data_IF_231233583891
#
_entry.id   IF_231233583891
#
_cell.length_a   1.000
_cell.length_b   1.000
_cell.length_c   1.000
_cell.angle_alpha   90.00
_cell.angle_beta   90.00
_cell.angle_gamma   90.00
#
_symmetry.space_group_name_H-M   'P 1'
#
loop_
_entity.id
_entity.type
_entity.pdbx_description
1 polymer ?
#
# COMPACT_ATOMS: atom_id res chain seq x y z
N UNK A 1 94.22 -22.24 -37.30
CA UNK A 1 93.03 -22.97 -37.78
C UNK A 1 92.38 -22.08 -36.69
N UNK A 2 91.19 -21.81 -37.48
CA UNK A 2 90.16 -20.65 -37.52
C UNK A 2 88.90 -21.25 -36.43
N UNK A 3 88.38 -20.75 -35.75
CA UNK A 3 87.36 -20.60 -35.19
C UNK A 3 86.69 -19.50 -34.77
N UNK A 4 84.99 -19.59 -35.79
CA UNK A 4 84.96 -18.52 -35.91
C UNK A 4 83.84 -18.34 -34.50
N UNK A 5 83.09 -16.85 -34.04
CA UNK A 5 82.42 -16.84 -32.79
C UNK A 5 80.91 -16.86 -33.64
N UNK A 6 80.01 -17.54 -32.41
CA UNK A 6 78.71 -17.56 -32.71
C UNK A 6 77.93 -16.42 -32.05
N UNK A 7 77.06 -16.03 -32.93
CA UNK A 7 76.37 -14.45 -32.41
C UNK A 7 75.08 -15.37 -31.51
N UNK A 8 75.13 -14.30 -30.73
CA UNK A 8 73.88 -14.57 -29.49
C UNK A 8 73.11 -13.19 -30.17
N UNK A 9 71.94 -13.51 -30.10
CA UNK A 9 70.63 -13.14 -30.58
C UNK A 9 69.84 -12.55 -29.51
N UNK A 10 69.48 -11.56 -28.68
CA UNK A 10 68.84 -10.77 -27.68
C UNK A 10 67.52 -10.81 -28.42
N UNK A 11 66.54 -11.69 -27.87
CA UNK A 11 65.48 -11.64 -27.32
C UNK A 11 64.94 -10.70 -26.62
N UNK A 12 64.24 -9.40 -27.34
CA UNK A 12 63.89 -8.07 -25.94
C UNK A 12 62.17 -8.89 -25.74
N UNK A 13 61.89 -9.41 -24.39
CA UNK A 13 60.29 -9.53 -24.32
C UNK A 13 59.61 -8.07 -24.05
N UNK A 14 58.70 -7.67 -24.84
CA UNK A 14 57.95 -6.85 -24.93
C UNK A 14 56.92 -7.39 -23.72
N UNK A 15 56.91 -6.89 -22.84
CA UNK A 15 56.00 -6.86 -21.61
C UNK A 15 54.44 -6.07 -22.04
N UNK A 16 53.49 -6.80 -22.88
CA UNK A 16 52.04 -6.03 -22.94
C UNK A 16 51.42 -5.93 -22.00
N UNK A 17 51.54 -4.70 -20.76
CA UNK A 17 50.47 -4.61 -20.23
C UNK A 17 48.96 -3.81 -20.51
N UNK A 18 48.12 -4.86 -20.17
CA UNK A 18 46.86 -4.90 -20.89
C UNK A 18 46.05 -4.17 -19.69
N UNK A 19 46.02 -2.85 -19.93
CA UNK A 19 45.23 -1.96 -18.75
C UNK A 19 44.04 -2.82 -18.67
N UNK A 20 43.45 -4.00 -18.47
CA UNK A 20 41.61 -3.61 -17.64
C UNK A 20 40.84 -2.53 -17.40
N UNK A 21 40.54 -1.33 -18.04
CA UNK A 21 39.95 -0.20 -17.39
C UNK A 21 38.27 -1.00 -16.81
N UNK A 22 37.61 -1.19 -16.03
CA UNK A 22 36.80 -1.82 -15.71
C UNK A 22 35.56 -0.77 -15.58
N UNK A 23 35.13 -0.42 -16.20
CA UNK A 23 34.13 0.55 -16.41
C UNK A 23 32.82 0.08 -15.40
N UNK A 24 32.77 0.52 -13.98
CA UNK A 24 31.78 0.38 -13.46
C UNK A 24 30.30 1.42 -13.65
N UNK A 25 29.79 0.69 -14.49
CA UNK A 25 28.74 1.58 -14.81
C UNK A 25 27.81 1.31 -13.71
N UNK A 26 27.49 2.31 -12.84
CA UNK A 26 26.56 2.83 -11.61
C UNK A 26 24.86 2.74 -12.09
N UNK A 27 24.65 2.06 -12.52
CA UNK A 27 23.34 1.97 -12.21
C UNK A 27 22.85 2.83 -11.19
N UNK A 28 22.49 3.99 -11.55
CA UNK A 28 21.45 4.80 -11.26
C UNK A 28 20.27 4.64 -11.26
N UNK A 29 19.52 3.39 -11.04
CA UNK A 29 18.00 2.99 -11.01
C UNK A 29 17.31 4.67 -10.46
N UNK A 30 16.33 5.21 -11.28
CA UNK A 30 15.81 6.45 -10.91
C UNK A 30 14.84 5.96 -9.39
N UNK A 31 15.27 6.83 -8.77
CA UNK A 31 14.27 6.66 -7.54
C UNK A 31 12.93 7.39 -7.89
N UNK A 32 12.30 6.72 -8.01
CA UNK A 32 10.88 7.31 -8.38
C UNK A 32 10.33 8.54 -6.87
N UNK A 33 9.87 9.67 -7.75
CA UNK A 33 10.17 10.53 -6.49
C UNK A 33 8.53 10.17 -5.84
N UNK A 34 8.87 9.66 -4.18
CA UNK A 34 8.10 10.00 -3.09
C UNK A 34 6.92 11.04 -3.24
N UNK A 35 5.37 10.62 -3.31
CA UNK A 35 4.21 11.08 -2.61
C UNK A 35 3.50 10.97 -2.22
N UNK A 36 3.16 12.12 -1.38
CA UNK A 36 2.01 11.93 -0.28
C UNK A 36 1.49 13.68 -0.64
N UNK A 37 0.27 13.50 -1.35
CA UNK A 37 -0.63 14.96 -1.79
C UNK A 37 -2.05 14.69 -1.18
N UNK A 38 -2.58 15.78 -0.92
CA UNK A 38 -3.38 15.72 -0.65
C UNK A 38 -4.83 17.10 -1.72
N UNK A 39 -5.25 16.62 -2.46
CA UNK A 39 -5.98 17.31 -3.50
C UNK A 39 -7.44 17.13 -3.21
N UNK A 40 -7.89 18.40 -3.57
CA UNK A 40 -9.73 18.32 -4.16
C UNK A 40 -9.71 17.22 -5.05
N UNK A 41 -11.59 16.60 -4.30
CA UNK A 41 -11.47 15.41 -5.41
C UNK A 41 -12.05 16.58 -7.11
N UNK A 42 -11.17 15.88 -7.84
CA UNK A 42 -11.08 16.34 -9.67
C UNK A 42 -12.25 16.20 -10.29
N UNK A 43 -13.22 16.59 -11.17
CA UNK A 43 -14.22 16.08 -11.97
C UNK A 43 -13.63 14.86 -12.74
N UNK A 44 -12.81 14.85 -12.86
CA UNK A 44 -12.16 12.94 -13.84
C UNK A 44 -12.12 11.94 -12.20
N UNK A 45 -11.95 12.09 -10.79
CA UNK A 45 -11.66 11.46 -9.90
C UNK A 45 -13.77 11.45 -9.64
N UNK A 46 -14.36 12.36 -9.79
CA UNK A 46 -15.63 12.20 -9.32
C UNK A 46 -16.53 11.33 -10.48
N UNK A 47 -16.20 11.42 -11.62
CA UNK A 47 -16.91 10.89 -12.48
C UNK A 47 -16.99 9.02 -12.42
N UNK A 48 -15.49 8.91 -12.08
CA UNK A 48 -15.31 7.35 -11.44
C UNK A 48 -16.18 7.06 -10.37
N UNK A 49 -16.79 8.04 -9.42
CA UNK A 49 -17.20 8.21 -8.15
C UNK A 49 -18.58 7.79 -8.75
N UNK A 50 -18.69 8.88 -9.55
CA UNK A 50 -20.41 8.57 -9.58
C UNK A 50 -20.90 7.34 -9.92
N UNK A 51 -22.34 6.85 -8.98
CA UNK A 51 -22.84 5.96 -9.68
C UNK A 51 -22.30 4.66 -8.65
N UNK A 52 -21.42 4.50 -8.03
CA UNK A 52 -20.35 3.61 -7.86
C UNK A 52 -19.67 4.09 -6.26
N UNK A 53 -19.04 4.78 -5.60
CA UNK A 53 -18.74 4.56 -4.31
C UNK A 53 -19.94 5.96 -4.05
N UNK A 54 -20.09 7.05 -5.18
CA UNK A 54 -20.77 8.13 -4.76
C UNK A 54 -22.02 7.87 -5.64
N UNK A 55 -22.85 7.26 -4.75
CA UNK A 55 -24.30 6.70 -5.24
C UNK A 55 -25.27 8.27 -5.38
N UNK A 56 -26.56 8.32 -6.21
CA UNK A 56 -27.26 8.88 -5.63
C UNK A 56 -27.73 9.29 -4.56
N UNK A 57 -28.14 10.29 -4.17
CA UNK A 57 -28.48 10.18 -2.61
C UNK A 57 -27.71 10.36 -1.70
N UNK A 58 -26.54 10.01 -1.99
CA UNK A 58 -24.97 10.42 -1.17
C UNK A 58 -25.32 11.56 -0.34
N UNK A 59 -25.13 12.13 0.95
CA UNK A 59 -24.92 12.86 1.45
C UNK A 59 -24.01 13.75 1.63
N UNK A 60 -22.83 12.77 2.02
CA UNK A 60 -21.82 13.78 1.99
C UNK A 60 -21.12 14.73 0.84
N UNK A 61 -20.96 15.52 1.08
CA UNK A 61 -20.63 16.41 0.18
C UNK A 61 -19.53 16.42 -0.24
N UNK A 62 -19.45 16.07 -1.93
CA UNK A 62 -17.55 16.46 -2.37
C UNK A 62 -16.70 17.38 -2.01
N UNK A 63 -17.27 18.63 -0.97
CA UNK A 63 -16.44 19.53 -0.42
C UNK A 63 -15.39 18.53 0.75
N UNK A 64 -16.12 17.89 1.58
CA UNK A 64 -16.15 17.19 2.26
C UNK A 64 -14.84 16.12 2.55
N UNK A 65 -14.82 15.59 0.90
CA UNK A 65 -13.60 14.96 0.41
C UNK A 65 -12.68 15.49 0.23
N UNK A 66 -11.36 14.70 0.07
CA UNK A 66 -10.04 14.78 -0.36
C UNK A 66 -9.39 13.13 -0.99
N UNK A 67 -8.48 13.66 -2.01
CA UNK A 67 -8.14 12.65 -2.85
C UNK A 67 -6.86 13.02 -2.30
N UNK A 68 -6.01 11.51 -2.29
CA UNK A 68 -4.78 11.32 -1.64
C UNK A 68 -4.09 10.47 -2.83
N UNK A 69 -2.81 11.11 -3.06
CA UNK A 69 -1.57 10.18 -3.41
C UNK A 69 -0.47 9.63 -3.03
N UNK A 70 -0.37 8.22 -2.89
CA UNK A 70 0.48 7.91 -1.73
C UNK A 70 1.15 6.96 -2.43
N UNK A 71 2.60 7.16 -2.05
CA UNK A 71 3.50 5.97 -2.25
C UNK A 71 3.65 4.94 -1.20
N UNK A 72 3.90 4.30 -2.07
CA UNK A 72 3.59 2.49 -0.54
C UNK A 72 4.33 1.51 -1.23
N UNK A 73 5.11 0.76 -0.16
CA UNK A 73 5.82 -0.56 -0.68
C UNK A 73 4.85 -1.57 -0.89
N UNK A 74 5.07 -2.94 -1.41
CA UNK A 74 4.56 -4.07 -1.38
C UNK A 74 5.40 -5.00 -0.32
N UNK A 75 4.72 -6.12 -0.23
CA UNK A 75 5.90 -7.13 0.27
C UNK A 75 7.22 -7.35 -0.40
N UNK A 76 7.44 -6.56 -1.45
CA UNK A 76 8.23 -7.52 -2.37
C UNK A 76 9.78 -6.45 -1.92
N UNK A 77 9.20 -5.56 -1.10
CA UNK A 77 9.92 -3.90 -1.29
C UNK A 77 9.44 -3.30 -2.76
N UNK A 78 8.97 -3.66 -3.29
CA UNK A 78 8.76 -2.77 -4.45
C UNK A 78 7.81 -1.22 -4.41
N UNK A 79 7.86 -0.17 -4.93
CA UNK A 79 7.48 0.98 -4.64
C UNK A 79 5.66 1.21 -5.35
N UNK A 80 5.07 1.81 -5.21
CA UNK A 80 4.10 1.97 -5.62
C UNK A 80 3.40 3.10 -5.48
N UNK A 81 2.30 4.06 -6.52
CA UNK A 81 1.68 5.14 -6.08
C UNK A 81 0.38 4.84 -6.13
N UNK A 82 -0.53 5.04 -4.52
CA UNK A 82 -1.52 4.36 -4.57
C UNK A 82 -2.39 6.01 -4.41
N UNK A 83 -3.89 5.22 -4.24
CA UNK A 83 -4.71 6.42 -4.57
C UNK A 83 -6.24 6.06 -3.37
N UNK A 84 -5.75 7.32 -2.84
CA UNK A 84 -7.39 7.31 -1.66
C UNK A 84 -8.47 8.12 -2.00
N UNK A 85 -9.80 8.12 -1.75
CA UNK A 85 -11.08 9.26 -1.27
C UNK A 85 -10.92 9.09 0.08
N UNK A 86 -10.97 9.97 0.78
CA UNK A 86 -11.55 10.01 2.26
C UNK A 86 -12.41 11.82 2.68
N UNK A 87 -12.62 11.49 4.06
CA UNK A 87 -13.26 13.05 4.78
C UNK A 87 -11.77 14.00 4.51
N UNK A 88 -11.88 14.99 4.53
CA UNK A 88 -11.06 16.05 4.63
C UNK A 88 -10.26 15.73 6.16
N UNK A 89 -11.38 15.43 7.85
CA UNK A 89 -11.07 15.53 8.79
C UNK A 89 -9.84 14.54 9.31
N UNK A 90 -9.40 13.78 8.28
CA UNK A 90 -8.63 12.44 8.62
C UNK A 90 -7.55 12.30 7.56
N UNK A 91 -7.79 13.72 6.37
CA UNK A 91 -6.60 12.94 5.42
C UNK A 91 -5.20 13.37 5.69
N UNK A 92 -4.85 14.64 6.75
CA UNK A 92 -3.94 14.62 6.98
C UNK A 92 -2.87 13.72 7.49
N UNK A 93 -4.04 13.56 8.70
CA UNK A 93 -3.55 12.18 9.51
C UNK A 93 -2.94 10.66 8.88
N UNK A 94 -3.96 10.63 7.55
CA UNK A 94 -3.15 9.35 6.79
C UNK A 94 -2.35 10.23 5.93
N UNK A 95 -1.89 10.93 5.63
CA UNK A 95 -0.51 11.53 4.91
C UNK A 95 0.62 11.18 5.86
N UNK A 96 0.12 11.43 7.11
CA UNK A 96 1.40 11.29 7.93
C UNK A 96 1.75 9.83 8.46
N UNK A 97 0.40 8.93 9.19
CA UNK A 97 0.37 7.67 8.97
C UNK A 97 1.39 7.02 7.47
N UNK A 98 0.56 7.44 6.30
CA UNK A 98 1.36 6.81 5.20
C UNK A 98 2.89 6.90 4.52
N UNK A 99 3.36 8.44 5.22
CA UNK A 99 4.55 9.04 5.23
C UNK A 99 5.45 7.84 5.87
N UNK A 100 5.00 8.09 7.36
CA UNK A 100 5.71 7.18 8.56
C UNK A 100 5.91 5.51 7.82
N UNK A 101 5.11 5.11 7.78
CA UNK A 101 4.90 3.58 7.34
C UNK A 101 5.73 3.27 5.88
N UNK A 102 5.42 4.07 5.15
CA UNK A 102 6.82 4.39 3.64
C UNK A 102 7.89 4.25 4.14
N UNK A 103 8.65 5.20 5.24
CA UNK A 103 9.85 5.25 5.62
C UNK A 103 9.80 4.05 6.44
N UNK A 104 9.43 3.65 6.91
CA UNK A 104 9.74 2.16 7.67
C UNK A 104 9.48 0.89 6.67
N UNK A 105 8.93 0.70 5.33
CA UNK A 105 9.19 0.31 4.65
C UNK A 105 8.11 -1.09 4.95
N UNK A 106 6.71 -0.93 5.39
CA UNK A 106 5.73 -1.33 6.07
C UNK A 106 4.66 -1.56 4.80
N UNK A 107 4.81 -3.18 4.64
CA UNK A 107 4.44 -3.21 3.49
C UNK A 107 2.55 -2.95 3.62
N UNK A 108 2.33 -2.61 1.82
CA UNK A 108 0.96 -2.49 1.78
C UNK A 108 0.60 -3.20 0.25
N UNK A 109 0.13 -4.02 -0.04
CA UNK A 109 0.23 -4.67 -1.58
C UNK A 109 -0.68 -3.72 -2.46
N UNK A 110 -1.57 -3.06 -2.25
CA UNK A 110 -2.51 -2.17 -3.18
C UNK A 110 -3.39 -1.20 -2.22
N UNK A 111 -3.47 0.28 -3.31
CA UNK A 111 -4.27 1.04 -2.86
C UNK A 111 -4.40 1.87 -4.17
N UNK A 112 -5.81 1.69 -4.19
CA UNK A 112 -6.96 1.64 -5.46
C UNK A 112 -7.87 2.07 -5.01
N UNK A 113 -8.58 3.15 -5.59
CA UNK A 113 -10.24 3.38 -5.42
C UNK A 113 -11.22 2.01 -5.68
N UNK A 114 -12.11 2.43 -4.29
CA UNK A 114 -12.83 0.75 -4.73
C UNK A 114 -13.70 1.15 -5.66
N UNK A 115 -14.11 2.48 -6.62
CA UNK A 115 -14.56 2.45 -7.70
C UNK A 115 -14.11 1.44 -9.12
N UNK A 116 -12.66 1.14 -8.99
CA UNK A 116 -12.18 0.37 -9.93
C UNK A 116 -12.27 -1.42 -9.70
N UNK A 117 -13.40 -0.96 -8.57
CA UNK A 117 -14.04 -2.15 -8.11
C UNK A 117 -15.74 -2.63 -7.99
N UNK A 118 -15.90 -1.44 -8.86
CA UNK A 118 -17.32 -1.10 -9.02
C UNK A 118 -18.11 -0.80 -7.87
N UNK A 119 -17.41 -0.16 -6.88
CA UNK A 119 -17.79 -0.05 -5.31
C UNK A 119 -18.20 -1.37 -4.43
N UNK A 120 -17.25 -2.42 -5.17
CA UNK A 120 -18.00 -3.84 -4.40
C UNK A 120 -16.79 -4.33 -3.47
N UNK A 121 -17.22 -4.41 -2.14
CA UNK A 121 -16.36 -4.26 -1.00
C UNK A 121 -16.00 -6.04 -1.36
N UNK A 122 -16.31 -7.06 -1.53
CA UNK A 122 -15.77 -8.40 -1.59
C UNK A 122 -15.11 -8.47 -2.86
N UNK A 123 -15.41 -7.78 -3.56
CA UNK A 123 -14.10 -7.67 -4.84
C UNK A 123 -13.15 -7.29 -4.40
N UNK A 124 -13.26 -5.58 -3.84
CA UNK A 124 -12.09 -4.83 -3.13
C UNK A 124 -10.98 -5.65 -2.62
N UNK A 125 -11.57 -6.34 -1.63
CA UNK A 125 -11.05 -7.29 -0.40
C UNK A 125 -10.57 -8.37 -0.69
N UNK A 126 -11.02 -9.15 -1.77
CA UNK A 126 -10.11 -10.28 -2.56
C UNK A 126 -9.11 -9.74 -3.47
N UNK A 127 -9.13 -8.65 -3.66
CA UNK A 127 -7.99 -8.06 -4.27
C UNK A 127 -7.01 -7.53 -3.33
N UNK A 128 -6.94 -8.17 -2.24
CA UNK A 128 -6.19 -7.14 -1.27
C UNK A 128 -6.49 -5.50 -1.43
N UNK A 129 -7.38 -5.05 -1.50
CA UNK A 129 -6.68 -3.75 -2.18
C UNK A 129 -7.71 -3.15 -0.66
N UNK A 130 -6.54 -2.02 -0.48
CA UNK A 130 -6.74 -0.80 0.95
C UNK A 130 -7.62 0.41 0.17
N UNK A 131 -8.45 0.65 0.87
CA UNK A 131 -9.64 1.40 0.71
C UNK A 131 -10.52 2.03 1.76
N UNK A 132 -10.68 3.23 1.85
CA UNK A 132 -11.48 4.46 2.61
C UNK A 132 -12.90 4.66 2.49
N UNK A 133 -13.11 5.92 1.45
CA UNK A 133 -14.55 6.12 1.21
C UNK A 133 -15.19 4.95 -0.04
N UNK A 134 -16.42 4.49 0.87
CA UNK A 134 -17.08 4.08 0.14
C UNK A 134 -19.11 3.97 0.71
N UNK A 135 -19.85 5.00 -0.12
CA UNK A 135 -21.24 5.51 0.50
C UNK A 135 -22.14 4.01 0.74
N UNK A 136 -22.29 3.73 1.25
CA UNK A 136 -23.01 2.07 1.68
C UNK A 136 -23.14 2.56 3.47
N UNK A 137 -24.44 1.53 3.44
CA UNK A 137 -24.60 0.83 4.91
C UNK A 137 -23.86 -0.52 5.35
N UNK A 138 -24.09 -0.08 6.58
CA UNK A 138 -23.40 -2.17 7.69
C UNK A 138 -23.86 -3.24 6.99
N UNK A 139 -23.65 -4.01 6.67
CA UNK A 139 -23.68 -5.01 5.75
C UNK A 139 -25.01 -5.77 7.11
N UNK A 140 -25.96 -5.98 6.64
CA UNK A 140 -27.03 -6.33 7.30
C UNK A 140 -27.62 -5.52 8.35
N UNK A 141 -27.46 -3.92 8.53
CA UNK A 141 -27.85 -2.65 8.28
C UNK A 141 -28.44 -1.26 7.68
N UNK A 142 -29.58 -0.73 8.60
CA UNK A 142 -29.66 0.53 7.92
C UNK A 142 -29.00 1.58 8.00
N UNK A 143 -27.84 1.42 9.20
CA UNK A 143 -26.65 2.52 9.49
C UNK A 143 -25.78 2.39 8.53
N UNK A 144 -25.38 3.60 8.47
CA UNK A 144 -24.68 4.22 7.32
C UNK A 144 -22.58 3.78 7.92
N UNK A 145 -22.39 3.20 7.18
CA UNK A 145 -20.66 2.60 7.64
C UNK A 145 -19.87 4.50 7.55
N UNK A 146 -18.82 4.21 8.69
CA UNK A 146 -18.29 5.15 8.51
C UNK A 146 -17.11 4.89 7.71
N UNK A 147 -16.60 4.11 6.84
CA UNK A 147 -16.91 4.38 4.85
C UNK A 147 -17.71 5.28 4.42
N UNK A 148 -18.96 5.19 4.51
CA UNK A 148 -19.95 5.74 3.83
C UNK A 148 -19.88 7.51 4.25
N UNK A 149 -18.87 8.05 5.39
CA UNK A 149 -18.32 9.34 5.84
C UNK A 149 -16.93 9.39 5.33
N UNK A 150 -16.16 8.65 5.01
CA UNK A 150 -15.10 8.74 4.44
C UNK A 150 -14.18 8.72 6.10
N UNK A 151 -14.28 7.96 6.99
CA UNK A 151 -13.77 7.83 8.38
C UNK A 151 -13.71 6.89 8.37
N UNK A 152 -13.33 5.79 7.68
CA UNK A 152 -13.07 4.84 8.24
C UNK A 152 -12.03 4.05 6.89
N UNK A 153 -11.19 3.44 6.81
CA UNK A 153 -9.66 2.56 6.07
C UNK A 153 -9.87 1.45 6.44
N UNK A 154 -9.69 0.69 5.42
CA UNK A 154 -9.42 -0.83 5.47
C UNK A 154 -8.01 -1.06 4.79
N UNK A 155 -6.93 -1.57 5.60
CA UNK A 155 -5.93 -1.60 5.49
C UNK A 155 -5.97 -3.66 4.80
N UNK A 156 -4.60 -3.99 3.62
CA UNK A 156 -4.32 -5.24 3.12
C UNK A 156 -5.89 -5.94 4.16
N UNK A 157 -6.52 -5.69 3.09
CA UNK A 157 -8.05 -6.57 3.85
C UNK A 157 -8.25 -8.38 3.58
N UNK A 158 -7.71 -9.14 2.62
CA UNK A 158 -7.28 -10.21 2.24
C UNK A 158 -6.63 -10.81 3.70
N UNK A 159 -5.40 -10.41 4.28
CA UNK A 159 -4.96 -10.95 5.12
C UNK A 159 -5.29 -10.38 6.31
N UNK A 160 -6.46 -9.44 6.72
CA UNK A 160 -6.82 -8.98 7.34
C UNK A 160 -8.24 -8.69 7.77
N UNK A 161 -8.96 -10.02 7.55
CA UNK A 161 -10.43 -10.14 7.34
C UNK A 161 -11.12 -9.89 8.92
N UNK A 162 -12.49 -9.29 8.09
CA UNK A 162 -13.72 -9.31 8.96
C UNK A 162 -13.45 -11.12 9.43
N UNK A 163 -14.40 -11.20 10.43
CA UNK A 163 -14.62 -12.13 11.66
C UNK A 163 -15.64 -11.70 12.01
N UNK A 164 -17.06 -12.33 12.31
CA UNK A 164 -18.44 -12.68 12.85
C UNK A 164 -19.17 -14.15 13.02
N UNK A 165 -18.85 -14.91 13.75
CA UNK A 165 -19.09 -16.29 13.96
C UNK A 165 -18.49 -17.30 12.80
N UNK A 166 -19.74 -17.81 11.89
CA UNK A 166 -19.01 -18.53 10.65
C UNK A 166 -18.37 -17.73 9.72
N UNK A 167 -18.95 -16.26 9.67
CA UNK A 167 -19.05 -15.48 8.35
C UNK A 167 -17.34 -14.71 8.37
N UNK A 168 -16.79 -14.70 7.29
CA UNK A 168 -15.42 -14.19 6.61
C UNK A 168 -15.59 -13.63 5.96
N UNK A 169 -14.87 -12.20 6.00
CA UNK A 169 -15.05 -11.08 4.79
C UNK A 169 -13.48 -10.70 4.57
N UNK A 170 -12.79 -10.75 3.15
CA UNK A 170 -13.49 -11.81 1.81
C UNK A 170 -13.45 -13.06 2.16
N UNK A 171 -14.37 -13.59 1.33
CA UNK A 171 -15.00 -14.64 1.46
C UNK A 171 -12.98 -15.90 1.29
N UNK A 172 -12.38 -15.61 0.49
CA UNK A 172 -11.16 -16.46 0.30
C UNK A 172 -9.94 -15.89 1.64
N UNK A 173 -10.35 -14.96 2.34
CA UNK A 173 -9.91 -14.63 3.68
C UNK A 173 -9.56 -16.09 4.69
N UNK A 174 -10.67 -17.17 4.47
CA UNK A 174 -10.83 -18.03 6.23
C UNK A 174 -9.46 -18.26 6.61
N UNK A 175 -8.28 -18.55 5.71
CA UNK A 175 -7.13 -19.23 6.40
C UNK A 175 -5.98 -18.05 7.10
N UNK A 176 -6.43 -16.97 6.88
CA UNK A 176 -6.02 -15.84 7.71
C UNK A 176 -6.47 -15.19 9.22
N UNK A 177 -7.94 -15.89 9.28
CA UNK A 177 -8.42 -16.05 10.51
C UNK A 177 -7.88 -16.40 11.85
N UNK A 178 -6.83 -17.63 11.45
CA UNK A 178 -5.72 -18.18 12.24
C UNK A 178 -4.43 -17.10 12.73
N UNK A 179 -4.94 -16.35 13.72
CA UNK A 179 -3.86 -15.18 13.81
C UNK A 179 -2.91 -15.53 14.70
N UNK A 180 -2.52 -16.79 14.99
CA UNK A 180 -1.30 -17.36 15.74
C UNK A 180 -0.23 -17.92 14.71
N UNK A 181 -0.86 -17.89 13.35
CA UNK A 181 0.03 -18.17 11.85
C UNK A 181 0.89 -16.76 12.07
N UNK A 182 1.83 -17.00 11.30
CA UNK A 182 2.91 -16.06 10.38
C UNK A 182 2.45 -15.97 9.10
N UNK A 183 2.26 -14.68 8.41
CA UNK A 183 1.80 -14.38 7.37
C UNK A 183 2.14 -12.88 7.05
N UNK A 184 2.56 -12.53 5.98
CA UNK A 184 2.47 -10.98 5.26
C UNK A 184 1.85 -9.91 5.09
N UNK A 185 1.36 -9.02 5.56
CA UNK A 185 0.61 -8.09 5.30
C UNK A 185 -0.25 -7.92 7.12
N UNK A 186 0.23 -9.42 7.58
CA UNK A 186 -0.84 -9.27 9.25
C UNK A 186 -0.24 -7.95 10.37
N UNK A 187 -1.96 -7.36 10.34
CA UNK A 187 -1.85 -6.39 11.72
C UNK A 187 -2.38 -7.05 12.76
N UNK A 188 -1.61 -6.57 13.52
CA UNK A 188 -1.41 -7.39 15.03
C UNK A 188 -0.93 -6.18 15.69
N UNK A 189 -2.03 -6.04 17.13
CA UNK A 189 -1.94 -5.29 18.13
C UNK A 189 -0.56 -5.02 18.81
N UNK A 190 -0.03 -3.68 18.47
CA UNK A 190 0.88 -3.13 18.91
C UNK A 190 1.77 -3.11 17.66
N UNK A 191 1.93 -3.67 16.73
CA UNK A 191 2.51 -3.59 15.58
C UNK A 191 2.80 -1.88 14.93
N UNK A 192 4.00 -1.25 14.21
CA UNK A 192 3.26 -0.03 13.97
C UNK A 192 2.61 0.24 13.45
N UNK A 193 1.65 0.10 11.99
CA UNK A 193 0.86 0.40 11.84
C UNK A 193 -0.31 0.53 12.45
N UNK A 194 -0.78 -0.43 14.11
CA UNK A 194 -1.06 -0.01 14.41
C UNK A 194 -1.09 1.56 15.37
N UNK A 195 -0.04 1.18 16.14
CA UNK A 195 0.35 2.75 16.96
C UNK A 195 0.08 3.72 15.93
N UNK A 196 0.50 4.07 14.93
CA UNK A 196 0.74 4.85 14.59
C UNK A 196 -1.13 5.48 13.82
N UNK A 197 -1.94 4.13 13.74
CA UNK A 197 -3.00 4.83 13.55
C UNK A 197 -4.05 5.01 14.40
N UNK A 198 -3.34 4.25 16.18
CA UNK A 198 -4.19 4.52 17.22
C UNK A 198 -3.81 5.94 17.96
N UNK A 199 -2.42 6.32 17.68
CA UNK A 199 -1.81 7.93 18.07
C UNK A 199 -2.45 8.94 17.19
N UNK A 200 -2.77 8.71 16.20
CA UNK A 200 -3.76 9.77 15.61
C UNK A 200 -5.39 9.85 15.80
N UNK A 201 -5.25 9.31 16.30
CA UNK A 201 -7.12 9.17 17.13
C UNK A 201 -7.83 7.93 16.56
N UNK A 202 -7.52 6.89 16.01
CA UNK A 202 -8.07 6.08 15.36
C UNK A 202 -8.59 4.94 15.94
N UNK A 203 -9.60 4.46 16.21
CA UNK A 203 -9.82 2.80 16.99
C UNK A 203 -9.69 1.74 15.73
N UNK A 204 -9.13 0.39 16.74
CA UNK A 204 -9.30 -0.48 15.62
C UNK A 204 -10.26 -1.63 16.32
N UNK A 205 -10.87 -1.84 14.85
CA UNK A 205 -11.65 -3.54 14.50
C UNK A 205 -11.04 -4.81 14.94
N UNK A 206 -10.32 -4.55 15.00
CA UNK A 206 -9.78 -6.08 15.58
C UNK A 206 -9.62 -5.92 17.09
N UNK A 207 -9.37 -5.08 17.76
CA UNK A 207 -9.90 -4.75 19.56
C UNK A 207 -11.34 -4.91 19.71
N UNK A 208 -11.88 -4.90 18.88
CA UNK A 208 -14.01 -4.81 19.33
C UNK A 208 -14.03 -6.74 19.67
N UNK A 209 -14.84 -6.58 20.72
CA UNK A 209 -15.64 -8.07 21.49
C UNK A 209 -16.17 -8.96 20.84
N UNK A 210 -17.16 -8.18 19.83
CA UNK A 210 -18.68 -9.46 19.56
C UNK A 210 -18.03 -9.67 18.07
N UNK A 211 -17.25 -9.09 17.42
CA UNK A 211 -16.56 -9.36 16.08
C UNK A 211 -14.94 -9.10 16.06
N UNK A 212 -14.37 -9.41 14.97
CA UNK A 212 -13.10 -9.06 14.89
C UNK A 212 -13.00 -8.08 13.72
N UNK A 213 -12.91 -7.46 13.18
CA UNK A 213 -12.16 -6.11 11.92
C UNK A 213 -10.97 -5.73 11.84
N UNK A 214 -9.79 -6.69 11.11
CA UNK A 214 -8.59 -6.83 11.37
C UNK A 214 -8.12 -5.68 10.45
N UNK A 215 -8.86 -5.33 9.33
CA UNK A 215 -8.40 -4.88 8.25
C UNK A 215 -8.76 -3.10 8.71
N UNK A 216 -9.75 -2.51 9.55
CA UNK A 216 -10.59 -1.95 9.86
C UNK A 216 -10.01 -0.79 11.04
N UNK A 217 -9.98 0.24 10.57
CA UNK A 217 -9.79 1.57 11.39
C UNK A 217 -10.37 2.73 10.96
N UNK A 218 -11.18 3.19 12.19
CA UNK A 218 -12.17 4.26 12.53
C UNK A 218 -12.10 5.20 13.12
N UNK A 219 -12.20 6.59 12.66
CA UNK A 219 -12.37 8.42 13.55
C UNK A 219 -13.56 8.94 13.75
#
# INVERSE_FOLDING_TARGET
MNVSPSIISRWGSQHLVVLLTVLLFCWVCPTEAQTFRIDTISDAVFQRMQGKSYPKGCIVSRSELRYLTVSHYDHQGKTHTGELVCNKRIAADLIDIFRSLYKAHYPIERMRLIDDYEADDERSMRANNTSCFCYRAVSGSKKLSKHAQGLAIDINPLYNPYQKGAKVQPANARRYCNRAASFPYKIEKGDLLYRLFVSHGFSWGGSWRSLKDYQHFEK
#
